data_IF_528534288176
#
_entry.id   IF_528534288176
#
_cell.length_a   1.000
_cell.length_b   1.000
_cell.length_c   1.000
_cell.angle_alpha   90.00
_cell.angle_beta   90.00
_cell.angle_gamma   90.00
#
_symmetry.space_group_name_H-M   'P 1'
#
loop_
_entity.id
_entity.type
_entity.pdbx_description
1 polymer ?
#
# COMPACT_ATOMS: atom_id res chain seq x y z
N UNK A 1 -5.73 4.68 -17.88
CA UNK A 1 -5.19 4.53 -16.14
C UNK A 1 -4.62 3.34 -15.77
N UNK A 2 -3.95 2.95 -16.83
CA UNK A 2 -3.20 1.65 -16.08
C UNK A 2 -1.78 1.67 -16.91
N UNK A 3 -1.10 3.28 -17.36
CA UNK A 3 0.35 3.13 -18.02
C UNK A 3 1.21 3.76 -16.54
N UNK A 4 0.84 3.97 -15.68
CA UNK A 4 1.62 4.96 -14.72
C UNK A 4 2.32 3.48 -13.77
N UNK A 5 1.89 2.15 -13.63
CA UNK A 5 2.18 1.41 -12.26
C UNK A 5 2.88 0.44 -13.61
N UNK A 6 2.96 0.05 -14.61
CA UNK A 6 3.71 -0.87 -15.10
C UNK A 6 5.14 -1.22 -15.11
N UNK A 7 5.86 -0.18 -14.31
CA UNK A 7 7.45 -0.31 -14.77
C UNK A 7 7.33 -0.24 -12.72
N UNK A 8 6.66 -0.50 -12.25
CA UNK A 8 6.95 -0.68 -10.56
C UNK A 8 6.94 -1.97 -10.00
N UNK A 9 7.77 -2.06 -9.34
CA UNK A 9 7.71 -3.81 -8.98
C UNK A 9 6.92 -3.74 -7.41
N UNK A 10 5.81 -3.77 -7.65
CA UNK A 10 4.68 -3.72 -6.29
C UNK A 10 5.44 -4.75 -5.55
N UNK A 11 5.59 -4.88 -4.30
CA UNK A 11 5.66 -6.17 -3.12
C UNK A 11 4.61 -6.53 -2.25
N UNK A 12 4.19 -7.59 -2.24
CA UNK A 12 3.57 -7.90 -0.41
C UNK A 12 4.38 -8.23 0.74
N UNK A 13 4.01 -8.43 1.50
CA UNK A 13 4.10 -8.57 3.15
C UNK A 13 5.43 -9.26 2.94
N UNK A 14 5.65 -10.46 1.96
CA UNK A 14 6.15 -10.83 2.25
C UNK A 14 8.00 -10.55 1.73
N UNK A 15 7.54 -9.64 0.91
CA UNK A 15 8.63 -8.84 0.15
C UNK A 15 8.97 -9.44 -1.58
N UNK A 16 7.50 -10.38 -2.04
CA UNK A 16 7.64 -11.02 -3.56
C UNK A 16 7.01 -9.97 -3.95
N UNK A 17 7.57 -9.86 -5.25
CA UNK A 17 6.86 -9.29 -6.05
C UNK A 17 5.77 -9.87 -7.00
N UNK A 18 4.82 -8.41 -6.62
CA UNK A 18 3.22 -9.10 -7.41
C UNK A 18 2.60 -8.09 -7.78
N UNK A 19 1.84 -8.14 -9.03
CA UNK A 19 0.89 -7.22 -9.49
C UNK A 19 -0.29 -7.33 -9.17
N UNK A 20 -0.87 -5.66 -9.18
CA UNK A 20 -2.11 -5.42 -8.75
C UNK A 20 -3.14 -6.77 -9.87
N UNK A 21 -4.43 -7.10 -9.21
CA UNK A 21 -5.08 -8.24 -10.03
C UNK A 21 -6.65 -7.22 -10.33
N UNK A 22 -6.51 -6.61 -8.85
CA UNK A 22 -8.52 -5.53 -9.39
C UNK A 22 -8.15 -4.62 -10.06
N UNK A 23 -9.38 -4.68 -10.80
CA UNK A 23 -9.91 -3.24 -11.50
C UNK A 23 -9.39 -1.91 -11.14
N UNK A 24 -9.59 -2.00 -9.49
CA UNK A 24 -9.60 -0.47 -9.47
C UNK A 24 -8.62 -0.81 -8.35
N UNK A 25 -7.32 0.41 -8.28
CA UNK A 25 -6.37 0.46 -7.43
C UNK A 25 -6.90 1.88 -6.41
N UNK A 26 -6.27 1.85 -5.23
CA UNK A 26 -6.16 2.93 -4.26
C UNK A 26 -4.53 2.78 -3.61
N UNK A 27 -4.17 3.81 -3.94
CA UNK A 27 -3.39 4.74 -3.13
C UNK A 27 -3.48 5.18 -2.05
N UNK A 28 -2.57 4.58 -0.50
CA UNK A 28 -2.92 4.42 0.33
C UNK A 28 -1.22 5.56 1.11
N UNK A 29 -1.43 6.46 1.28
CA UNK A 29 0.16 7.54 1.96
C UNK A 29 -0.26 7.30 3.42
N UNK A 30 0.58 6.97 4.01
CA UNK A 30 0.88 7.13 5.48
C UNK A 30 2.40 6.47 5.94
N UNK A 31 2.42 6.90 7.49
CA UNK A 31 3.48 6.73 8.10
C UNK A 31 2.93 6.11 9.49
N UNK A 32 4.04 5.21 10.12
CA UNK A 32 3.86 4.65 11.49
C UNK A 32 3.46 5.65 12.65
N UNK A 33 4.27 6.67 12.71
CA UNK A 33 4.55 7.82 12.71
C UNK A 33 3.46 9.15 13.22
N UNK A 34 2.27 8.47 12.10
CA UNK A 34 1.70 9.44 12.10
C UNK A 34 0.04 9.01 12.70
N UNK A 35 -0.61 9.92 13.66
CA UNK A 35 -1.24 9.45 14.68
C UNK A 35 -2.86 9.13 14.04
N UNK A 36 -3.35 10.17 12.88
CA UNK A 36 -4.37 10.32 12.23
C UNK A 36 -4.35 8.92 11.33
N UNK A 37 -3.28 8.42 10.95
CA UNK A 37 -2.86 7.28 9.60
C UNK A 37 -2.77 5.97 10.40
N UNK A 38 -2.89 5.73 11.98
CA UNK A 38 -2.75 4.58 12.63
C UNK A 38 -4.32 4.74 13.13
N UNK A 39 -5.07 5.97 13.32
CA UNK A 39 -6.66 5.53 13.49
C UNK A 39 -7.29 5.40 12.28
N UNK A 40 -7.16 5.24 11.37
CA UNK A 40 -7.79 5.08 9.98
C UNK A 40 -7.61 3.97 9.85
N UNK A 41 -6.37 3.23 10.29
CA UNK A 41 -6.00 2.13 9.34
C UNK A 41 -7.05 0.84 9.92
N UNK A 42 -7.43 0.88 10.89
CA UNK A 42 -8.94 -0.42 11.27
C UNK A 42 -10.11 0.12 10.09
N UNK A 43 -9.85 1.13 9.85
CA UNK A 43 -11.10 1.63 9.17
C UNK A 43 -11.21 1.29 7.63
N UNK A 44 -9.76 1.29 7.44
CA UNK A 44 -9.38 0.98 5.99
C UNK A 44 -9.56 -0.87 5.52
N UNK A 45 -8.98 -1.39 6.99
CA UNK A 45 -8.88 -2.53 6.82
C UNK A 45 -10.42 -3.38 6.63
N UNK A 46 -11.23 -2.67 7.65
CA UNK A 46 -12.77 -3.15 7.20
C UNK A 46 -13.24 -2.74 6.16
N UNK A 47 -13.25 -1.74 5.12
CA UNK A 47 -13.71 -1.17 4.17
C UNK A 47 -12.77 -2.32 3.22
N UNK A 48 -11.66 -2.88 2.76
CA UNK A 48 -10.93 -3.25 2.23
C UNK A 48 -11.91 -4.92 1.98
N UNK A 49 -11.65 -5.62 3.42
CA UNK A 49 -12.45 -6.51 3.54
C UNK A 49 -14.05 -6.92 3.26
N UNK A 50 -14.39 -5.55 3.07
CA UNK A 50 -16.37 -5.43 2.88
C UNK A 50 -16.12 -5.12 1.16
N UNK A 51 -15.36 -5.04 0.76
CA UNK A 51 -15.37 -4.67 -0.71
C UNK A 51 -14.83 -5.65 -1.79
N UNK A 52 -13.72 -6.40 -1.04
CA UNK A 52 -13.76 -7.54 -1.90
C UNK A 52 -14.34 -8.97 -1.27
N UNK A 53 -15.24 -8.81 -0.58
CA UNK A 53 -15.82 -10.24 0.16
C UNK A 53 -16.33 -11.09 -0.80
N UNK A 54 -17.09 -10.84 -1.90
CA UNK A 54 -17.31 -11.08 -2.66
C UNK A 54 -16.94 -11.44 -4.23
N UNK A 55 -16.27 -10.43 -4.76
CA UNK A 55 -14.99 -10.71 -6.00
C UNK A 55 -14.07 -10.11 -5.40
N UNK A 56 -12.90 -9.99 -5.67
CA UNK A 56 -11.73 -9.40 -6.00
C UNK A 56 -11.85 -7.78 -6.58
N UNK A 57 -12.02 -7.03 -5.81
CA UNK A 57 -12.64 -5.35 -6.78
C UNK A 57 -11.36 -4.48 -6.61
N UNK A 58 -11.05 -4.04 -5.06
CA UNK A 58 -9.97 -3.34 -4.73
C UNK A 58 -8.47 -4.05 -4.90
N UNK A 59 -7.38 -3.48 -5.14
CA UNK A 59 -6.38 -3.41 -4.65
C UNK A 59 -5.28 -2.33 -4.06
N UNK A 60 -5.41 -1.91 -2.65
CA UNK A 60 -4.64 -1.05 -2.00
C UNK A 60 -2.74 -1.30 -2.42
N UNK A 61 -2.54 0.11 -2.96
CA UNK A 61 -0.87 0.16 -2.84
C UNK A 61 -0.82 1.32 -1.77
N UNK A 62 0.01 0.69 -0.55
CA UNK A 62 0.78 1.06 0.12
C UNK A 62 1.95 2.33 -0.55
N UNK A 63 2.03 3.47 -0.18
CA UNK A 63 2.89 4.63 -0.01
C UNK A 63 3.53 5.27 1.11
N UNK A 64 4.33 3.92 1.62
CA UNK A 64 5.10 4.70 2.73
C UNK A 64 6.06 6.04 2.81
N UNK A 65 5.39 6.59 4.04
CA UNK A 65 6.25 7.67 4.31
C UNK A 65 7.07 7.91 5.86
N UNK A 66 7.07 6.46 5.91
CA UNK A 66 8.00 6.10 7.28
C UNK A 66 10.00 6.42 6.93
N UNK A 67 10.25 6.90 8.05
CA UNK A 67 11.94 7.09 8.18
C UNK A 67 12.81 6.33 7.25
N UNK A 68 12.80 4.66 7.85
CA UNK A 68 13.79 3.69 7.15
C UNK A 68 12.45 2.77 6.65
N UNK A 69 13.34 1.41 5.78
CA UNK A 69 12.80 0.26 5.00
C UNK A 69 12.25 -0.60 6.20
N UNK A 70 13.25 -0.47 7.37
CA UNK A 70 12.43 -1.11 8.35
C UNK A 70 11.32 -0.81 9.00
N UNK A 71 10.83 0.55 9.23
CA UNK A 71 9.59 1.25 10.01
C UNK A 71 8.91 1.05 8.69
N UNK A 72 8.69 0.99 7.40
CA UNK A 72 8.26 0.43 6.78
C UNK A 72 7.58 -0.91 6.31
N UNK A 73 8.40 -1.37 6.63
CA UNK A 73 8.57 -2.59 6.80
C UNK A 73 7.85 -3.63 7.75
N UNK A 74 7.79 -3.01 9.41
CA UNK A 74 6.90 -3.17 10.13
C UNK A 74 5.35 -2.99 9.72
N UNK A 75 5.52 -1.35 9.88
CA UNK A 75 4.59 -0.86 9.45
C UNK A 75 3.18 -1.77 8.50
N UNK A 76 4.18 -2.28 7.48
CA UNK A 76 3.45 -3.06 6.54
C UNK A 76 3.01 -4.39 6.71
N UNK A 77 3.98 -5.14 7.47
CA UNK A 77 3.61 -6.25 7.72
C UNK A 77 2.58 -6.91 9.19
N UNK A 78 2.61 -5.86 10.00
CA UNK A 78 1.81 -6.03 11.19
C UNK A 78 0.47 -5.74 11.22
N UNK A 79 0.13 -3.98 10.25
CA UNK A 79 -1.09 -3.40 10.15
C UNK A 79 -1.96 -3.56 8.82
N UNK A 80 -1.20 -4.79 7.68
CA UNK A 80 -2.36 -4.54 6.12
C UNK A 80 -2.53 -5.77 5.94
N UNK A 81 -3.34 -6.13 5.24
CA UNK A 81 -3.65 -7.42 4.93
C UNK A 81 -3.26 -7.75 3.63
N UNK A 82 -4.07 -8.57 2.76
CA UNK A 82 -3.10 -8.76 1.26
C UNK A 82 -2.68 -7.90 0.47
N UNK A 83 -2.01 -6.83 0.98
CA UNK A 83 -1.38 -5.20 -0.03
C UNK A 83 -0.49 -5.67 -0.24
N UNK A 84 -0.47 -4.74 -1.58
CA UNK A 84 0.87 -4.23 -2.35
C UNK A 84 1.30 -2.62 -1.70
N UNK A 85 2.67 -2.61 -1.69
CA UNK A 85 3.36 -1.70 -0.78
C UNK A 85 4.71 -1.35 -2.29
N UNK A 86 4.73 -0.03 -2.46
CA UNK A 86 6.18 0.49 -3.28
C UNK A 86 7.41 0.10 -2.64
N UNK A 87 8.59 -0.41 -2.90
CA UNK A 87 9.59 -0.51 -2.41
C UNK A 87 9.63 0.74 -1.55
N UNK A 88 10.79 0.52 -0.56
CA UNK A 88 11.06 1.74 0.33
C UNK A 88 12.16 2.50 -0.73
N UNK A 89 13.06 1.98 -1.54
CA UNK A 89 13.75 2.47 -2.23
C UNK A 89 13.75 3.11 -3.89
N UNK A 90 12.63 2.44 -4.15
CA UNK A 90 11.37 3.25 -5.58
C UNK A 90 11.72 4.22 -5.29
N UNK A 91 11.95 4.91 -6.47
CA UNK A 91 11.70 6.59 -6.96
C UNK A 91 10.71 7.49 -6.91
N UNK A 92 9.35 6.38 -7.58
CA UNK A 92 7.97 6.27 -8.01
C UNK A 92 7.67 6.61 -6.23
N UNK A 93 8.15 6.02 -5.01
CA UNK A 93 7.70 6.49 -3.83
C UNK A 93 7.42 7.84 -3.08
N UNK A 94 8.92 8.73 -3.97
CA UNK A 94 9.15 9.68 -3.78
C UNK A 94 8.21 10.76 -4.65
N UNK A 95 8.43 10.49 -6.07
CA UNK A 95 7.51 11.02 -6.96
C UNK A 95 6.08 11.48 -6.45
N UNK A 96 5.39 10.47 -6.25
CA UNK A 96 4.13 10.63 -5.81
C UNK A 96 3.57 11.22 -4.58
N UNK A 97 4.33 11.64 -3.77
CA UNK A 97 4.74 12.40 -2.61
C UNK A 97 4.57 13.85 -3.31
N UNK A 98 5.21 13.89 -4.49
CA UNK A 98 5.63 15.62 -4.78
C UNK A 98 3.90 15.99 -5.04
N UNK A 99 3.52 17.10 -4.30
CA UNK A 99 2.39 17.95 -5.09
C UNK A 99 2.46 19.21 -4.78
#
# INVERSE_FOLDING_TARGET
>A
MTHFMKQTKLVNAAGAIQEPVAKTLALYFAADWCPDCRDFQPKLNDFYSKVNAQTHQLDIVFVSSDATEDDQLAHFREKQGPWLAIPFHDTLRDELKRK
#
